data_IF_094987315902
#
_entry.id   IF_094987315902
#
_cell.length_a   1.000
_cell.length_b   1.000
_cell.length_c   1.000
_cell.angle_alpha   90.00
_cell.angle_beta   90.00
_cell.angle_gamma   90.00
#
_symmetry.space_group_name_H-M   'P 1'
#
loop_
_entity.id
_entity.type
_entity.pdbx_description
1 polymer ?
#
# COMPACT_ATOMS: atom_id res chain seq x y z
N UNK A 1 -30.75 16.65 -22.57
CA UNK A 1 -30.33 16.34 -21.40
C UNK A 1 -29.69 15.40 -20.40
N UNK A 2 -30.97 14.71 -19.84
CA UNK A 2 -30.95 13.91 -19.42
C UNK A 2 -29.52 12.22 -19.57
N UNK A 3 -30.05 11.72 -20.75
CA UNK A 3 -29.02 10.87 -21.31
C UNK A 3 -28.05 11.28 -21.02
N UNK A 4 -27.46 12.14 -21.84
CA UNK A 4 -25.87 12.44 -21.69
C UNK A 4 -25.16 13.06 -20.16
N UNK A 5 -26.10 13.57 -19.19
CA UNK A 5 -25.94 13.63 -18.17
C UNK A 5 -25.35 12.26 -17.53
N UNK A 6 -26.26 11.40 -17.70
CA UNK A 6 -25.87 9.70 -17.21
C UNK A 6 -24.47 9.03 -17.66
N UNK A 7 -24.12 9.32 -18.97
CA UNK A 7 -23.22 9.15 -19.67
C UNK A 7 -21.75 9.49 -18.82
N UNK A 8 -21.69 11.05 -18.46
CA UNK A 8 -20.91 11.87 -17.99
C UNK A 8 -20.79 11.48 -16.54
N UNK A 9 -21.76 11.57 -15.98
CA UNK A 9 -21.58 10.77 -14.50
C UNK A 9 -20.55 9.32 -14.56
N UNK A 10 -20.82 7.82 -16.05
CA UNK A 10 -20.24 7.15 -15.42
C UNK A 10 -19.07 7.12 -15.78
N UNK A 11 -18.69 7.91 -17.02
CA UNK A 11 -17.45 8.03 -17.36
C UNK A 11 -16.67 8.73 -16.13
N UNK A 12 -17.14 9.62 -15.60
CA UNK A 12 -16.61 9.99 -14.05
C UNK A 12 -16.03 9.27 -12.76
N UNK A 13 -16.60 8.32 -12.94
CA UNK A 13 -16.80 7.32 -11.82
C UNK A 13 -16.06 5.84 -12.70
N UNK A 14 -16.22 5.80 -13.29
CA UNK A 14 -14.74 4.88 -13.89
C UNK A 14 -13.76 5.27 -13.68
N UNK A 15 -13.19 6.44 -14.06
CA UNK A 15 -11.96 7.15 -13.61
C UNK A 15 -11.50 6.73 -12.15
N UNK A 16 -12.60 6.70 -10.95
CA UNK A 16 -12.01 6.29 -9.85
C UNK A 16 -11.94 5.24 -9.29
N UNK A 17 -12.35 4.11 -10.18
CA UNK A 17 -11.72 2.79 -9.94
C UNK A 17 -11.13 1.91 -10.28
N UNK A 18 -9.79 2.99 -10.41
CA UNK A 18 -8.21 2.10 -11.06
C UNK A 18 -7.27 2.18 -9.48
N UNK A 19 -7.02 0.59 -9.04
CA UNK A 19 -5.99 0.21 -8.09
C UNK A 19 -4.79 0.91 -8.84
N UNK A 20 -3.93 1.33 -7.64
CA UNK A 20 -2.62 1.68 -8.03
C UNK A 20 -1.54 0.84 -7.65
N UNK A 21 -0.57 0.47 -9.10
CA UNK A 21 0.69 -0.73 -8.04
C UNK A 21 1.96 0.34 -7.43
N UNK A 22 2.34 0.02 -6.53
CA UNK A 22 2.86 0.72 -5.81
C UNK A 22 4.69 -0.07 -5.96
N UNK A 23 5.40 0.40 -5.82
CA UNK A 23 7.14 -0.61 -6.03
C UNK A 23 7.37 0.10 -4.88
N UNK A 24 8.33 -0.49 -4.16
CA UNK A 24 9.06 -0.76 -3.22
C UNK A 24 10.24 -1.18 -2.83
N UNK A 25 11.45 -0.84 -2.98
CA UNK A 25 12.57 -1.25 -2.67
C UNK A 25 14.06 -0.59 -3.11
N UNK A 26 15.39 -1.22 -2.85
CA UNK A 26 16.28 -0.24 -2.80
C UNK A 26 16.91 0.14 -4.23
N UNK A 27 16.43 -0.30 -5.12
CA UNK A 27 16.41 0.19 -6.43
C UNK A 27 15.14 1.16 -7.19
N UNK A 28 13.69 0.80 -6.16
CA UNK A 28 12.45 1.63 -6.53
C UNK A 28 12.63 3.34 -6.22
N UNK A 29 12.03 3.78 -6.46
CA UNK A 29 11.36 5.40 -6.78
C UNK A 29 11.10 5.41 -4.83
N UNK A 30 10.40 4.57 -4.52
CA UNK A 30 10.23 4.34 -2.86
C UNK A 30 11.21 3.45 -2.31
N UNK A 31 12.23 3.40 -1.39
CA UNK A 31 13.05 2.91 -0.69
C UNK A 31 12.37 2.23 0.18
N UNK A 32 11.49 2.47 0.78
CA UNK A 32 10.72 2.16 2.34
C UNK A 32 9.20 2.05 2.03
N UNK A 33 8.99 0.95 2.54
CA UNK A 33 7.46 0.84 2.59
C UNK A 33 6.73 1.93 3.42
N UNK A 34 7.17 2.62 4.74
CA UNK A 34 6.08 3.82 5.42
C UNK A 34 6.23 5.26 4.02
N UNK A 35 6.97 5.13 3.48
CA UNK A 35 6.96 6.00 2.05
C UNK A 35 6.15 6.23 1.34
N UNK A 36 4.84 5.03 1.10
CA UNK A 36 4.05 4.74 0.34
C UNK A 36 2.67 4.45 1.09
N UNK A 37 2.90 3.80 2.48
CA UNK A 37 1.87 3.64 3.69
C UNK A 37 0.79 4.72 3.43
N UNK A 38 1.07 6.28 3.89
CA UNK A 38 -0.30 7.36 3.31
C UNK A 38 -0.21 7.45 2.31
N UNK A 39 0.41 7.38 1.33
CA UNK A 39 0.41 7.21 -0.33
C UNK A 39 -1.25 6.83 -0.76
N UNK A 40 -0.98 5.19 -0.30
CA UNK A 40 -1.97 4.35 -0.91
C UNK A 40 -3.23 4.66 -0.61
N UNK A 41 -4.01 4.39 -1.71
CA UNK A 41 -5.56 3.99 -1.31
C UNK A 41 -5.88 3.49 -1.58
N UNK A 42 -7.95 3.06 -0.82
CA UNK A 42 -7.97 1.69 -1.15
C UNK A 42 -8.09 1.18 -2.19
N UNK A 43 -8.05 -0.14 -1.97
CA UNK A 43 -7.61 -1.49 -3.34
C UNK A 43 -6.38 -1.24 -3.71
N UNK A 44 -5.74 -0.39 -3.50
CA UNK A 44 -4.46 -0.43 -3.72
C UNK A 44 -3.27 -1.64 -3.34
N UNK A 45 -2.16 -1.94 -4.54
CA UNK A 45 -1.68 -3.13 -4.15
C UNK A 45 -0.11 -2.42 -4.17
N UNK A 46 0.90 -2.87 -3.30
CA UNK A 46 2.12 -2.60 -2.85
C UNK A 46 2.57 -3.88 -3.24
N UNK A 47 3.80 -3.65 -4.02
CA UNK A 47 5.06 -4.75 -4.55
C UNK A 47 5.83 -4.52 -3.67
N UNK A 48 6.79 -5.13 -3.18
CA UNK A 48 7.78 -4.89 -2.08
C UNK A 48 9.41 -5.73 -2.10
N UNK A 49 9.99 -5.40 -3.13
CA UNK A 49 11.30 -6.06 -4.01
C UNK A 49 11.99 -7.04 -2.36
N UNK A 50 12.49 -8.13 -2.17
CA UNK A 50 13.34 -8.27 -1.63
C UNK A 50 14.52 -7.86 -0.61
N UNK A 51 14.58 -7.59 0.55
CA UNK A 51 15.42 -6.78 0.86
C UNK A 51 15.46 -6.66 2.65
N UNK A 52 16.17 -5.98 3.28
CA UNK A 52 16.14 -5.69 4.61
C UNK A 52 15.99 -4.08 4.91
N UNK A 53 15.32 -3.86 5.84
CA UNK A 53 13.76 -2.63 5.81
C UNK A 53 14.13 -2.37 7.12
N UNK A 54 15.21 -1.32 7.57
CA UNK A 54 16.01 -1.52 8.65
C UNK A 54 14.95 -0.15 9.24
N UNK A 55 14.30 -0.17 10.69
CA UNK A 55 14.03 0.93 11.51
C UNK A 55 12.82 1.83 11.01
N UNK A 56 11.96 0.26 9.68
CA UNK A 56 11.08 1.04 9.28
C UNK A 56 9.86 0.43 9.61
N UNK A 57 9.35 1.32 10.25
CA UNK A 57 7.75 1.40 11.58
C UNK A 57 6.76 1.78 10.35
N UNK A 58 5.47 1.61 10.47
CA UNK A 58 4.09 2.36 9.73
C UNK A 58 2.55 1.68 10.03
N UNK A 59 1.92 2.60 9.82
CA UNK A 59 0.60 1.69 10.04
C UNK A 59 -0.38 1.84 8.39
N UNK A 60 -0.96 0.83 8.31
CA UNK A 60 -1.65 0.54 7.31
C UNK A 60 -3.21 0.49 7.28
N UNK A 61 -3.73 1.80 6.96
CA UNK A 61 -5.46 2.23 7.10
C UNK A 61 -6.33 2.01 6.17
N UNK A 62 -5.85 1.90 4.53
CA UNK A 62 -6.80 1.66 3.93
C UNK A 62 -6.95 0.03 3.43
N UNK A 63 -8.15 0.09 3.29
CA UNK A 63 -9.40 -0.84 3.17
C UNK A 63 -8.81 -1.60 1.79
N UNK A 64 -8.66 -3.00 1.77
CA UNK A 64 -8.53 -3.69 0.24
C UNK A 64 -7.43 -3.57 -0.05
N UNK A 65 -6.35 -3.31 0.57
CA UNK A 65 -4.87 -3.63 -0.02
C UNK A 65 -4.86 -4.77 -0.14
N UNK A 66 -3.60 -4.99 -1.05
CA UNK A 66 -2.43 -6.17 -1.18
C UNK A 66 -1.33 -5.61 -0.86
N UNK A 67 -0.35 -6.09 0.24
CA UNK A 67 0.60 -5.75 0.36
C UNK A 67 1.47 -6.92 0.31
N UNK A 68 2.18 -7.44 -0.82
CA UNK A 68 3.46 -8.58 -1.17
C UNK A 68 4.66 -8.51 -1.46
N UNK A 69 5.30 -9.37 -1.07
CA UNK A 69 6.60 -9.81 -1.34
C UNK A 69 6.77 -9.94 -2.84
N UNK A 70 8.12 -9.23 -3.60
CA UNK A 70 8.34 -9.56 -4.87
C UNK A 70 9.75 -9.88 -5.36
N UNK A 71 10.33 -10.79 -6.15
CA UNK A 71 11.37 -11.10 -6.14
C UNK A 71 12.23 -11.73 -4.71
N UNK A 72 11.47 -12.14 -4.06
CA UNK A 72 11.78 -12.79 -2.74
C UNK A 72 11.57 -11.77 -1.49
N UNK A 73 11.78 -12.35 -0.59
CA UNK A 73 11.45 -11.57 0.90
C UNK A 73 11.83 -10.47 1.57
N UNK A 74 11.22 -9.74 1.72
CA UNK A 74 10.95 -8.28 2.45
C UNK A 74 11.62 -8.62 4.08
N UNK A 75 12.61 -8.14 5.04
CA UNK A 75 12.68 -8.58 6.05
C UNK A 75 12.76 -7.40 6.86
N UNK A 76 11.59 -7.06 7.85
CA UNK A 76 11.91 -6.09 8.60
C UNK A 76 11.67 -6.22 9.87
N UNK A 77 13.71 -5.06 9.98
CA UNK A 77 13.85 -4.68 11.50
C UNK A 77 13.53 -3.88 12.14
N UNK A 78 12.95 -3.84 13.23
CA UNK A 78 12.34 -2.85 14.17
C UNK A 78 13.75 -2.12 14.46
N UNK A 79 15.20 -2.65 15.28
CA UNK A 79 15.47 -2.00 15.30
C UNK A 79 15.44 -0.98 17.16
N UNK A 80 14.31 -1.51 17.77
CA UNK A 80 13.32 -1.16 19.04
C UNK A 80 12.58 -0.15 18.61
N UNK A 81 12.14 -0.16 17.48
CA UNK A 81 11.29 0.85 17.09
C UNK A 81 9.80 0.55 16.68
N UNK A 82 8.66 1.04 16.96
CA UNK A 82 7.59 0.88 16.91
C UNK A 82 6.62 1.71 16.41
N UNK A 83 5.28 1.29 15.95
CA UNK A 83 4.51 2.21 15.48
C UNK A 83 3.56 2.54 16.38
N UNK A 84 3.40 3.48 17.10
CA UNK A 84 2.39 3.86 18.74
C UNK A 84 2.39 2.45 19.36
N UNK A 85 4.28 2.39 19.71
CA UNK A 85 3.73 1.37 21.09
C UNK A 85 3.55 -0.15 20.76
N UNK A 86 3.17 -0.43 19.88
CA UNK A 86 2.35 -1.93 19.33
C UNK A 86 3.31 -2.63 18.92
N UNK A 87 3.48 -2.36 17.41
CA UNK A 87 4.44 -3.10 16.25
C UNK A 87 5.59 -2.39 14.87
N UNK A 88 6.06 -3.03 14.65
CA UNK A 88 6.72 -2.95 13.41
C UNK A 88 5.62 -1.95 12.22
N UNK A 89 4.22 -3.24 11.90
CA UNK A 89 3.35 -2.33 11.13
C UNK A 89 2.39 -2.66 12.16
N UNK A 90 1.48 -1.36 12.09
CA UNK A 90 0.02 -1.91 12.84
C UNK A 90 -0.70 -1.85 11.29
N UNK A 91 -1.14 -3.04 11.16
CA UNK A 91 -2.86 -3.10 10.31
C UNK A 91 -3.70 -2.51 10.43
N UNK A 92 -4.77 -1.92 10.21
CA UNK A 92 -5.57 -1.05 10.60
C UNK A 92 -7.05 -0.95 9.48
N UNK A 93 -6.70 -1.07 8.35
CA UNK A 93 -7.67 -1.33 7.49
C UNK A 93 -8.55 -2.61 7.50
N UNK A 94 -9.87 -3.06 6.94
CA UNK A 94 -10.81 -3.78 6.75
C UNK A 94 -9.79 -4.36 4.98
N UNK A 95 -9.67 -5.97 5.13
CA UNK A 95 -9.51 -6.82 4.00
C UNK A 95 -8.34 -6.00 3.52
N UNK A 96 -7.58 -6.56 4.59
CA UNK A 96 -5.89 -6.08 4.15
C UNK A 96 -5.12 -7.43 4.31
N UNK A 97 -4.84 -8.23 2.81
CA UNK A 97 -3.84 -9.12 2.52
C UNK A 97 -2.44 -9.17 2.58
N UNK A 98 -1.20 -9.70 3.72
CA UNK A 98 0.13 -9.87 3.24
C UNK A 98 0.39 -11.09 2.98
N UNK A 99 0.99 -10.84 1.86
CA UNK A 99 1.63 -12.61 1.25
C UNK A 99 3.41 -12.30 1.10
N UNK A 100 3.43 -13.56 1.43
CA UNK A 100 5.40 -13.21 0.96
C UNK A 100 5.68 -14.59 -0.17
#
# INVERSE_FOLDING_TARGET
MKTNLLFAVVFLITNMLNATIWHVGASQTYTMPSQVSTLVNHGDTVNIDAGIYNSNVCAWNKNNLLIRCINGIAHLKSNGLSYGDKAIWVIQGNNINLIY
#
